data_IF_793670656692
#
_entry.id   IF_793670656692
#
_cell.length_a   1.000
_cell.length_b   1.000
_cell.length_c   1.000
_cell.angle_alpha   90.00
_cell.angle_beta   90.00
_cell.angle_gamma   90.00
#
_symmetry.space_group_name_H-M   'P 1'
#
loop_
_entity.id
_entity.type
_entity.pdbx_description
1 polymer ?
#
# COMPACT_ATOMS: atom_id res chain seq x y z
N UNK A 1 7.39 2.01 -13.56
CA UNK A 1 6.28 2.14 -14.42
C UNK A 1 4.66 1.66 -14.32
N UNK A 2 4.08 2.31 -14.58
CA UNK A 2 2.27 2.40 -14.05
C UNK A 2 1.85 1.61 -14.87
N UNK A 3 2.35 0.89 -15.45
CA UNK A 3 1.87 -0.30 -16.42
C UNK A 3 2.82 -1.37 -16.23
N UNK A 4 1.91 -2.81 -16.24
CA UNK A 4 3.44 -4.14 -15.75
C UNK A 4 2.31 -5.16 -16.71
N UNK A 5 3.85 -6.29 -16.93
CA UNK A 5 3.56 -7.75 -17.37
C UNK A 5 3.09 -8.27 -16.31
N UNK A 6 1.79 -9.29 -17.15
CA UNK A 6 1.01 -10.05 -16.20
C UNK A 6 2.08 -10.76 -15.51
N UNK A 7 3.12 -11.47 -15.86
CA UNK A 7 4.16 -12.13 -14.64
C UNK A 7 4.42 -11.36 -13.64
N UNK A 8 4.87 -9.92 -13.53
CA UNK A 8 4.55 -9.12 -12.21
C UNK A 8 3.36 -8.82 -11.71
N UNK A 9 1.91 -9.12 -12.22
CA UNK A 9 1.09 -9.15 -11.22
C UNK A 9 0.78 -10.27 -10.95
N UNK A 10 1.48 -11.10 -11.46
CA UNK A 10 1.38 -12.66 -10.86
C UNK A 10 1.93 -12.69 -9.79
N UNK A 11 3.08 -12.58 -9.75
CA UNK A 11 4.38 -12.56 -8.68
C UNK A 11 3.91 -11.84 -7.31
N UNK A 12 2.75 -11.06 -7.39
CA UNK A 12 3.08 -10.17 -6.09
C UNK A 12 1.35 -10.45 -5.64
N UNK A 13 1.22 -11.52 -6.60
CA UNK A 13 -0.76 -12.74 -5.97
C UNK A 13 -1.85 -12.21 -6.49
N UNK A 14 -1.67 -10.37 -7.50
CA UNK A 14 -3.07 -10.00 -8.52
C UNK A 14 -3.78 -10.84 -9.07
N UNK A 15 -2.49 -11.82 -9.84
CA UNK A 15 -3.04 -11.94 -10.91
C UNK A 15 -2.87 -14.10 -10.47
N UNK A 16 -3.74 -15.02 -10.29
CA UNK A 16 -4.71 -14.80 -11.61
C UNK A 16 -6.45 -14.18 -10.70
N UNK A 17 -6.13 -14.20 -9.48
CA UNK A 17 -7.30 -13.91 -8.58
C UNK A 17 -7.96 -12.69 -8.76
N UNK A 18 -7.33 -11.97 -8.98
CA UNK A 18 -7.76 -10.31 -9.24
C UNK A 18 -8.17 -9.66 -10.52
N UNK A 19 -7.78 -10.50 -11.70
CA UNK A 19 -7.93 -10.18 -13.11
C UNK A 19 -9.00 -10.10 -13.66
N UNK A 20 -10.26 -10.11 -12.78
CA UNK A 20 -11.43 -9.24 -12.92
C UNK A 20 -11.37 -7.96 -12.26
N UNK A 21 -10.82 -7.82 -11.47
CA UNK A 21 -10.44 -6.43 -11.05
C UNK A 21 -9.18 -5.11 -11.40
N UNK A 22 -8.86 -5.94 -12.09
CA UNK A 22 -7.43 -4.87 -13.12
C UNK A 22 -7.43 -4.98 -14.42
N UNK A 23 -7.26 -3.69 -14.93
CA UNK A 23 -7.47 -3.18 -16.30
C UNK A 23 -6.70 -3.53 -17.13
N UNK A 24 -6.56 -4.16 -18.04
CA UNK A 24 -6.23 -4.69 -19.06
C UNK A 24 -5.96 -3.98 -20.50
N UNK A 25 -4.30 -4.02 -20.62
CA UNK A 25 -4.66 -3.38 -22.55
C UNK A 25 -4.18 -5.12 -22.83
N UNK A 26 -5.24 -5.24 -23.47
CA UNK A 26 -5.39 -6.28 -24.41
C UNK A 26 -4.44 -6.70 -25.43
N UNK A 27 -4.54 -6.15 -26.24
CA UNK A 27 -3.18 -5.81 -27.60
C UNK A 27 -1.74 -5.73 -27.14
N UNK A 28 -1.28 -5.78 -25.96
CA UNK A 28 0.15 -5.54 -25.74
C UNK A 28 0.28 -6.58 -24.43
N UNK A 29 -0.70 -7.39 -23.75
CA UNK A 29 -0.81 -8.28 -22.24
C UNK A 29 -0.21 -7.31 -21.44
N UNK A 30 -0.88 -6.30 -21.01
CA UNK A 30 -0.10 -5.41 -20.18
C UNK A 30 -1.12 -4.81 -19.31
N UNK A 31 -0.86 -4.68 -17.80
CA UNK A 31 -2.10 -4.41 -17.16
C UNK A 31 -1.97 -3.05 -16.71
N UNK A 32 -2.53 -1.91 -16.17
CA UNK A 32 -2.63 -0.80 -15.01
C UNK A 32 -2.00 -1.04 -13.83
N UNK A 33 -1.70 -0.99 -13.11
CA UNK A 33 -1.21 -1.55 -11.77
C UNK A 33 -2.06 -1.11 -10.68
N UNK A 34 -2.69 -1.80 -9.48
CA UNK A 34 -3.31 -1.70 -8.84
C UNK A 34 -2.94 -0.99 -7.41
N UNK A 35 -1.72 -0.96 -7.29
CA UNK A 35 -0.46 -0.37 -6.61
C UNK A 35 1.06 -0.32 -7.24
N UNK A 36 1.60 0.81 -6.61
CA UNK A 36 3.00 0.91 -6.72
C UNK A 36 3.99 -0.85 -6.27
N UNK A 37 3.54 -1.44 -5.67
CA UNK A 37 3.96 -3.06 -4.82
C UNK A 37 4.32 -3.75 -6.29
N UNK A 38 3.50 -3.91 -7.11
CA UNK A 38 3.83 -4.18 -8.00
C UNK A 38 5.23 -4.41 -9.18
N UNK A 39 5.43 -3.37 -9.63
CA UNK A 39 6.39 -2.92 -10.06
C UNK A 39 7.67 -3.10 -9.19
N UNK A 40 7.52 -2.43 -7.90
CA UNK A 40 8.70 -2.36 -7.02
C UNK A 40 9.05 -3.28 -6.90
N UNK A 41 8.18 -4.41 -6.14
CA UNK A 41 8.43 -6.15 -5.76
C UNK A 41 9.40 -6.68 -7.06
N UNK A 42 9.13 -6.25 -8.16
CA UNK A 42 9.39 -6.58 -9.54
C UNK A 42 10.85 -6.35 -9.99
N UNK A 43 11.59 -5.25 -9.33
CA UNK A 43 12.85 -4.44 -9.68
C UNK A 43 13.90 -5.53 -9.92
N UNK A 44 13.65 -6.58 -8.30
CA UNK A 44 14.65 -7.50 -7.87
C UNK A 44 14.38 -8.68 -8.48
N UNK A 45 13.29 -8.81 -9.40
CA UNK A 45 13.01 -10.19 -10.32
C UNK A 45 14.35 -10.87 -11.17
N UNK A 46 14.34 -12.43 -10.48
CA UNK A 46 15.32 -13.23 -10.90
C UNK A 46 16.62 -13.15 -10.88
N UNK A 47 16.81 -11.79 -9.51
CA UNK A 47 18.04 -11.62 -8.57
C UNK A 47 18.88 -12.60 -7.71
N UNK A 48 19.96 -12.30 -7.52
CA UNK A 48 20.63 -12.87 -5.88
C UNK A 48 20.91 -11.70 -5.54
N UNK A 49 20.35 -11.23 -4.63
CA UNK A 49 20.84 -10.00 -3.36
C UNK A 49 22.32 -10.42 -2.51
N UNK A 50 22.72 -9.03 -2.44
CA UNK A 50 23.88 -9.47 -1.37
C UNK A 50 23.35 -9.57 0.19
N UNK A 51 23.76 -10.49 0.88
CA UNK A 51 23.17 -10.19 2.76
C UNK A 51 23.42 -8.73 3.26
N UNK A 52 24.69 -7.95 2.89
CA UNK A 52 24.92 -6.88 3.48
C UNK A 52 23.95 -5.33 2.53
N UNK A 53 23.24 -5.83 2.08
CA UNK A 53 22.34 -5.08 1.41
C UNK A 53 20.60 -5.28 2.47
N UNK A 54 20.55 -6.22 2.78
CA UNK A 54 19.64 -6.20 3.33
C UNK A 54 19.20 -5.66 4.97
N UNK A 55 18.22 -4.81 5.43
CA UNK A 55 17.15 -4.76 4.43
C UNK A 55 17.27 -3.29 3.34
N UNK A 56 16.33 -4.07 2.40
CA UNK A 56 16.32 -2.49 1.61
C UNK A 56 14.95 -2.57 1.34
N UNK A 57 14.49 -0.93 1.79
CA UNK A 57 13.30 -0.36 1.87
C UNK A 57 13.22 0.59 0.24
N UNK A 58 12.04 0.74 -0.34
CA UNK A 58 11.82 1.42 -0.94
C UNK A 58 10.44 2.14 -0.71
N UNK A 59 10.62 3.59 -1.39
CA UNK A 59 9.43 4.51 -1.15
C UNK A 59 9.14 4.85 -2.76
N UNK A 60 7.67 4.44 -2.91
CA UNK A 60 7.34 5.21 -4.45
C UNK A 60 5.45 5.23 -4.39
N UNK A 61 5.83 6.66 -5.00
CA UNK A 61 4.53 7.15 -5.41
C UNK A 61 4.05 6.14 -6.63
N UNK A 62 2.73 6.14 -6.98
CA UNK A 62 1.72 5.78 -7.91
C UNK A 62 0.52 6.26 -8.20
N UNK A 63 0.34 6.54 -9.22
CA UNK A 63 -1.31 6.66 -9.38
C UNK A 63 -2.00 5.25 -9.82
N UNK A 64 -2.69 4.50 -8.88
CA UNK A 64 -3.34 3.25 -9.28
C UNK A 64 -4.27 3.34 -9.62
N UNK A 65 -4.75 2.12 -10.11
CA UNK A 65 -6.27 1.99 -10.90
C UNK A 65 -6.99 0.22 -10.66
N UNK A 66 -8.17 0.42 -10.35
CA UNK A 66 -8.69 -0.63 -9.95
C UNK A 66 -10.02 -0.07 -10.68
N UNK A 67 -10.59 -1.53 -11.36
CA UNK A 67 -11.91 -1.92 -11.75
C UNK A 67 -13.51 -1.52 -10.61
N UNK A 68 -13.11 -1.75 -9.30
CA UNK A 68 -13.53 -1.94 -8.56
C UNK A 68 -14.74 -3.10 -8.63
N UNK A 69 -14.53 -4.09 -9.70
CA UNK A 69 -15.48 -5.14 -10.39
C UNK A 69 -15.50 -5.87 -8.69
N UNK A 70 -16.87 -5.63 -8.70
CA UNK A 70 -17.76 -6.31 -7.57
C UNK A 70 -18.68 -5.56 -6.13
N UNK A 71 -17.76 -4.35 -6.40
CA UNK A 71 -18.92 -3.06 -5.44
C UNK A 71 -20.18 -3.09 -5.41
N UNK A 72 -20.66 -3.41 -7.28
CA UNK A 72 -21.83 -3.53 -7.09
C UNK A 72 -22.75 -1.94 -6.80
N UNK A 73 -21.91 -1.11 -7.11
CA UNK A 73 -22.22 0.35 -6.76
C UNK A 73 -22.51 1.00 -5.24
N UNK A 74 -21.87 0.09 -3.83
CA UNK A 74 -22.04 0.36 -2.76
C UNK A 74 -20.40 1.64 -2.75
N UNK A 75 -20.61 2.62 -2.22
CA UNK A 75 -19.51 3.69 -1.73
C UNK A 75 -18.94 4.35 -3.07
N UNK A 76 -19.71 4.14 -3.96
CA UNK A 76 -19.24 4.91 -5.28
C UNK A 76 -19.48 6.77 -5.19
N UNK A 77 -20.25 6.96 -3.99
CA UNK A 77 -20.42 8.43 -3.90
C UNK A 77 -18.94 9.32 -3.17
N UNK A 78 -18.51 10.13 -3.58
CA UNK A 78 -17.67 10.61 -3.48
C UNK A 78 -16.22 10.40 -3.60
N UNK A 79 -15.44 10.46 -2.30
CA UNK A 79 -13.35 9.71 -2.81
C UNK A 79 -13.27 8.63 -1.63
N UNK A 80 -14.97 8.02 -1.37
CA UNK A 80 -14.74 6.33 -0.93
C UNK A 80 -13.81 5.51 -1.61
N UNK A 81 -14.41 5.32 -2.72
CA UNK A 81 -14.65 4.29 -3.57
C UNK A 81 -14.15 5.02 -5.45
N UNK A 82 -13.11 4.91 -5.68
CA UNK A 82 -13.14 5.50 -7.20
C UNK A 82 -12.15 4.68 -8.10
N UNK A 83 -12.15 4.80 -9.17
CA UNK A 83 -11.23 4.10 -10.20
C UNK A 83 -9.54 4.24 -10.44
N UNK A 84 -8.99 5.52 -10.20
CA UNK A 84 -7.90 5.91 -9.92
C UNK A 84 -7.92 6.40 -8.76
N UNK A 85 -6.37 6.46 -8.09
CA UNK A 85 -6.43 7.61 -6.61
C UNK A 85 -4.65 7.30 -7.06
N UNK A 86 -4.52 8.16 -5.88
CA UNK A 86 -2.89 8.40 -5.96
C UNK A 86 -2.50 7.82 -4.37
N UNK A 87 -1.44 6.93 -4.70
CA UNK A 87 -1.06 6.30 -3.31
C UNK A 87 0.91 5.92 -3.29
N UNK A 88 1.35 6.41 -1.88
CA UNK A 88 2.39 6.30 -1.74
C UNK A 88 2.57 5.18 -1.50
N UNK A 89 3.88 4.13 -1.73
CA UNK A 89 3.91 2.73 -1.33
C UNK A 89 5.25 2.68 -0.50
N UNK A 90 5.33 1.79 0.34
CA UNK A 90 6.32 1.29 1.48
C UNK A 90 6.71 -0.25 1.16
N UNK A 91 7.73 -0.50 0.37
CA UNK A 91 8.02 -2.00 0.25
C UNK A 91 9.33 -2.23 0.54
N UNK A 92 9.37 -3.57 1.55
CA UNK A 92 10.68 -3.89 1.93
C UNK A 92 11.33 -5.49 1.75
N UNK A 93 12.69 -5.49 1.12
CA UNK A 93 13.23 -6.78 1.07
C UNK A 93 13.69 -6.93 2.22
N UNK A 94 13.62 -7.97 2.84
CA UNK A 94 14.21 -8.66 4.28
C UNK A 94 14.64 -9.88 4.17
N UNK A 95 15.45 -10.15 5.09
CA UNK A 95 15.97 -11.49 5.81
C UNK A 95 14.74 -12.33 6.71
N UNK A 96 14.67 -13.61 6.08
CA UNK A 96 13.72 -14.06 6.56
C UNK A 96 13.14 -14.11 8.75
N UNK A 97 14.39 -14.09 9.27
CA UNK A 97 14.83 -14.11 10.41
C UNK A 97 14.08 -12.27 11.06
N UNK A 98 13.97 -11.42 10.60
CA UNK A 98 13.74 -10.16 10.43
C UNK A 98 12.09 -9.29 10.14
N UNK A 99 11.83 -10.88 9.59
CA UNK A 99 10.67 -10.10 8.61
C UNK A 99 9.37 -9.78 9.72
N UNK A 100 8.79 -10.03 10.72
CA UNK A 100 8.12 -9.72 11.43
C UNK A 100 8.40 -8.46 12.44
N UNK A 101 9.69 -8.04 12.63
CA UNK A 101 10.19 -7.02 13.51
C UNK A 101 10.12 -5.46 12.43
N UNK A 102 10.36 -6.15 11.03
CA UNK A 102 10.50 -5.32 10.28
C UNK A 102 8.56 -5.10 9.37
N UNK A 103 7.63 -5.63 9.95
CA UNK A 103 6.49 -5.36 9.92
C UNK A 103 5.90 -4.57 10.91
N UNK A 104 6.41 -4.47 11.92
CA UNK A 104 6.07 -3.82 13.13
C UNK A 104 6.73 -2.01 13.19
N UNK A 105 7.79 -1.95 12.03
CA UNK A 105 8.29 -0.47 12.05
C UNK A 105 7.68 -0.41 10.67
N UNK A 106 7.24 -1.10 9.36
CA UNK A 106 6.89 -0.88 8.51
C UNK A 106 5.22 -0.30 9.09
N UNK A 107 4.92 -0.89 9.76
CA UNK A 107 3.08 0.26 10.38
C UNK A 107 3.35 1.48 11.09
N UNK A 108 4.90 1.05 11.89
CA UNK A 108 4.63 2.61 12.41
C UNK A 108 5.35 3.25 11.40
N UNK A 109 5.79 2.94 10.20
CA UNK A 109 6.09 3.95 9.31
C UNK A 109 4.89 4.91 9.03
N UNK A 110 4.06 3.84 8.33
CA UNK A 110 2.69 4.07 7.91
C UNK A 110 2.04 5.09 8.98
N UNK A 111 1.84 5.10 10.38
CA UNK A 111 1.19 5.63 11.45
C UNK A 111 1.67 6.96 11.71
N UNK A 112 3.04 6.55 11.45
CA UNK A 112 3.35 7.89 11.91
C UNK A 112 3.38 9.59 11.12
N UNK A 113 2.75 9.22 9.58
CA UNK A 113 1.90 9.97 9.16
C UNK A 113 0.70 10.71 9.87
N UNK A 114 0.54 9.79 10.02
CA UNK A 114 -1.54 9.72 10.58
C UNK A 114 -1.20 10.25 12.15
N UNK A 115 -0.03 10.34 12.78
CA UNK A 115 -0.08 11.00 13.85
C UNK A 115 0.25 12.52 13.33
N UNK A 116 1.52 12.61 12.62
CA UNK A 116 1.67 13.93 12.36
C UNK A 116 0.73 15.13 11.98
N UNK A 117 -0.51 14.38 11.08
CA UNK A 117 -0.99 14.83 10.82
C UNK A 117 -2.30 14.97 11.96
N UNK A 118 -2.43 14.71 13.03
CA UNK A 118 -3.35 14.62 13.98
C UNK A 118 -4.45 14.19 14.17
N UNK A 119 -4.93 12.99 13.43
CA UNK A 119 -5.63 12.54 13.59
C UNK A 119 -5.84 11.13 14.28
N UNK A 120 -7.45 11.04 14.29
CA UNK A 120 -7.30 10.14 15.13
C UNK A 120 -8.01 8.87 14.13
N UNK A 121 -6.94 7.92 14.56
CA UNK A 121 -7.23 6.50 13.98
C UNK A 121 -6.89 5.31 15.18
N UNK A 122 -7.02 4.22 14.30
CA UNK A 122 -6.93 2.83 14.89
C UNK A 122 -5.85 1.51 14.20
N UNK A 123 -5.52 0.74 14.67
CA UNK A 123 -4.79 -0.60 14.06
C UNK A 123 -5.49 -1.43 14.60
N UNK A 124 -5.56 -2.28 13.42
CA UNK A 124 -6.87 -3.57 13.10
C UNK A 124 -6.03 -4.81 12.84
N UNK A 125 -5.39 -5.75 13.50
CA UNK A 125 -4.94 -6.61 13.13
C UNK A 125 -5.91 -7.85 12.42
N UNK A 126 -5.68 -8.35 10.86
CA UNK A 126 -6.55 -8.87 10.19
C UNK A 126 -6.49 -10.73 10.79
N UNK A 127 -8.01 -10.99 11.04
CA UNK A 127 -8.47 -12.22 10.89
C UNK A 127 -8.22 -12.96 9.91
N UNK A 128 -7.86 -14.54 9.99
CA UNK A 128 -7.44 -15.45 8.24
C UNK A 128 -8.15 -15.58 7.59
N UNK A 129 -9.45 -14.90 7.77
CA UNK A 129 -10.55 -15.06 7.05
C UNK A 129 -10.54 -13.95 5.93
N UNK A 130 -10.06 -12.65 6.51
CA UNK A 130 -9.84 -11.16 5.52
C UNK A 130 -8.42 -11.31 5.19
N UNK A 131 -7.61 -12.14 5.32
CA UNK A 131 -6.25 -11.69 4.61
C UNK A 131 -6.15 -11.81 3.04
N UNK A 132 -5.57 -10.99 2.65
CA UNK A 132 -5.62 -11.08 1.10
C UNK A 132 -4.42 -12.32 0.85
N UNK A 133 -4.64 -12.95 -0.28
CA UNK A 133 -4.28 -14.08 -0.95
C UNK A 133 -2.70 -14.25 -0.69
N UNK A 134 -1.96 -13.29 -0.62
CA UNK A 134 -0.38 -13.33 -0.28
C UNK A 134 -0.26 -12.93 1.29
N UNK A 135 -0.81 -12.67 1.76
CA UNK A 135 -0.30 -12.05 2.75
C UNK A 135 -0.53 -13.22 4.22
N UNK A 136 0.83 -13.10 4.97
CA UNK A 136 0.89 -14.15 6.26
C UNK A 136 0.07 -13.63 7.18
N UNK A 137 0.86 -12.41 7.34
CA UNK A 137 0.23 -11.42 8.34
C UNK A 137 0.07 -9.78 8.18
N UNK A 138 -1.16 -9.30 8.89
CA UNK A 138 -2.03 -7.54 7.66
C UNK A 138 -2.01 -7.28 9.20
N UNK A 139 -1.71 -5.99 9.24
CA UNK A 139 -1.97 -4.73 10.02
C UNK A 139 -3.04 -3.80 8.64
N UNK A 140 -4.46 -3.24 9.45
CA UNK A 140 -4.98 -2.46 8.63
C UNK A 140 -4.52 -1.04 9.57
N UNK A 141 -4.64 0.06 9.11
CA UNK A 141 -4.67 1.17 9.89
C UNK A 141 -5.89 2.46 9.43
N UNK A 142 -6.94 2.14 9.99
CA UNK A 142 -8.33 2.86 9.99
C UNK A 142 -8.37 4.47 10.69
N UNK A 143 -9.00 5.26 9.62
CA UNK A 143 -9.04 7.06 10.03
C UNK A 143 -10.80 6.78 10.52
N UNK A 144 -10.98 7.51 11.60
CA UNK A 144 -12.36 7.80 12.39
C UNK A 144 -12.35 8.80 11.31
N UNK A 145 -13.71 8.69 10.05
CA UNK A 145 -14.80 9.92 9.65
C UNK A 145 -15.92 10.53 9.96
N UNK A 146 -15.49 11.50 10.74
CA UNK A 146 -16.69 12.18 11.83
C UNK A 146 -17.92 12.39 10.63
N UNK A 147 -18.14 12.94 9.01
CA UNK A 147 -19.08 12.90 8.37
C UNK A 147 -19.52 11.86 7.52
N UNK A 148 -18.56 10.34 7.58
CA UNK A 148 -19.21 8.93 7.55
C UNK A 148 -19.94 8.11 8.61
N UNK A 149 -19.14 9.08 9.58
CA UNK A 149 -19.74 8.03 10.86
C UNK A 149 -19.04 6.90 11.06
N UNK A 150 -17.66 6.43 11.00
CA UNK A 150 -17.38 5.24 10.36
C UNK A 150 -15.17 5.09 10.47
N UNK A 151 -15.17 4.24 10.59
CA UNK A 151 -13.96 3.72 10.47
C UNK A 151 -13.46 3.37 8.91
N UNK A 152 -12.56 4.07 7.98
CA UNK A 152 -12.23 4.02 6.71
C UNK A 152 -10.42 3.60 6.80
N UNK A 153 -10.13 2.54 5.80
CA UNK A 153 -8.72 1.77 6.04
C UNK A 153 -8.28 2.61 4.81
N UNK A 154 -7.29 3.15 5.14
CA UNK A 154 -6.64 3.97 4.54
C UNK A 154 -4.82 3.50 4.66
N UNK A 155 -4.19 2.41 5.52
CA UNK A 155 -3.35 1.79 5.12
C UNK A 155 -3.66 -0.04 5.51
N UNK A 156 -2.87 -0.78 4.44
CA UNK A 156 -2.87 -2.15 5.19
C UNK A 156 -1.52 -2.22 4.73
N UNK A 157 -0.96 -2.87 5.98
CA UNK A 157 0.62 -3.27 6.47
C UNK A 157 0.71 -5.20 5.97
N UNK A 158 1.31 -5.48 5.14
CA UNK A 158 1.28 -6.95 5.36
C UNK A 158 2.43 -7.54 4.94
N UNK A 159 3.41 -8.73 5.52
CA UNK A 159 4.43 -9.31 5.88
C UNK A 159 4.03 -10.71 4.68
N UNK A 160 4.46 -10.81 3.52
CA UNK A 160 4.11 -11.83 2.42
C UNK A 160 5.20 -13.28 2.85
N UNK A 161 6.01 -13.43 3.64
CA UNK A 161 7.03 -13.85 3.59
C UNK A 161 7.75 -14.22 2.88
N UNK A 162 8.01 -15.43 2.07
CA UNK A 162 8.87 -16.16 1.38
C UNK A 162 7.74 -16.01 -0.33
N UNK A 163 6.32 -15.66 -0.07
CA UNK A 163 5.49 -15.92 -1.14
C UNK A 163 5.00 -15.12 -2.28
N UNK A 164 5.89 -13.58 -2.67
CA UNK A 164 6.51 -12.89 -3.72
C UNK A 164 7.58 -13.71 -4.40
N UNK A 165 8.62 -13.22 -3.04
CA UNK A 165 9.77 -14.24 -3.32
C UNK A 165 10.22 -15.55 -4.44
N UNK A 166 9.54 -16.17 -3.85
CA UNK A 166 8.83 -17.46 -4.86
C UNK A 166 9.03 -17.45 -6.22
N UNK A 167 7.87 -16.54 -6.45
CA UNK A 167 6.76 -16.30 -7.83
C UNK A 167 7.72 -15.56 -8.42
N UNK A 168 9.07 -14.39 -7.58
CA UNK A 168 9.66 -13.62 -9.06
C UNK A 168 11.17 -14.24 -8.93
N UNK A 169 11.25 -15.31 -8.32
CA UNK A 169 12.97 -15.83 -7.78
C UNK A 169 14.00 -15.16 -7.45
N UNK A 170 13.09 -14.32 -6.29
CA UNK A 170 14.21 -13.29 -5.66
C UNK A 170 14.89 -13.45 -4.44
N UNK A 171 16.11 -13.94 -4.03
CA UNK A 171 16.82 -14.71 -3.39
C UNK A 171 17.85 -13.85 -2.72
N UNK A 172 18.55 -14.05 -1.60
CA UNK A 172 19.68 -13.50 -1.52
C UNK A 172 21.28 -14.34 -0.58
N UNK A 173 21.86 -14.34 -0.62
CA UNK A 173 23.21 -15.43 -0.55
C UNK A 173 23.75 -14.69 0.92
N UNK A 174 24.37 -15.51 1.65
CA UNK A 174 25.27 -15.19 2.57
C UNK A 174 26.38 -16.17 2.05
N UNK A 175 27.73 -15.16 2.87
CA UNK A 175 28.79 -15.38 2.47
C UNK A 175 29.27 -17.10 2.48
N UNK A 176 29.84 -17.73 1.27
CA UNK A 176 29.95 -18.58 1.35
C UNK A 176 28.30 -20.00 1.24
N UNK A 177 27.30 -19.51 1.81
CA UNK A 177 26.07 -20.16 1.73
C UNK A 177 25.20 -20.17 0.28
N UNK A 178 24.33 -21.24 0.28
CA UNK A 178 23.09 -21.01 -0.54
C UNK A 178 22.06 -20.21 -0.79
N UNK A 179 22.01 -19.80 -1.91
CA UNK A 179 21.14 -18.90 -1.90
C UNK A 179 19.53 -19.37 -1.44
N UNK A 180 19.00 -18.38 -0.57
CA UNK A 180 17.88 -18.34 0.49
C UNK A 180 16.76 -16.99 -0.43
N UNK A 181 15.51 -17.63 -0.51
CA UNK A 181 14.54 -16.43 -0.46
C UNK A 181 14.74 -15.38 0.41
N UNK A 182 13.64 -14.08 0.13
CA UNK A 182 13.98 -12.78 0.76
C UNK A 182 12.34 -13.22 1.27
N UNK A 183 12.46 -12.65 2.57
CA UNK A 183 10.65 -12.35 2.88
C UNK A 183 10.34 -10.67 2.10
N UNK A 184 9.30 -10.31 1.33
CA UNK A 184 8.96 -9.47 1.08
C UNK A 184 7.68 -8.77 2.13
N UNK A 185 7.18 -7.33 1.72
CA UNK A 185 6.98 -6.43 2.60
C UNK A 185 6.27 -6.10 2.06
N UNK A 186 5.04 -5.09 2.15
CA UNK A 186 4.64 -3.36 1.63
C UNK A 186 3.51 -3.47 2.45
N UNK A 187 3.46 -1.88 2.54
CA UNK A 187 2.61 -1.09 3.14
C UNK A 187 2.19 0.12 2.14
N UNK A 188 0.96 0.47 2.88
CA UNK A 188 0.11 2.01 2.49
C UNK A 188 0.69 2.82 3.41
N UNK A 189 2.04 3.92 2.56
CA UNK A 189 2.37 5.17 3.63
C UNK A 189 0.93 6.01 3.41
N UNK A 190 0.95 6.31 2.45
CA UNK A 190 -0.58 7.20 2.40
C UNK A 190 -1.42 6.69 0.99
N UNK A 191 -2.86 6.79 1.12
CA UNK A 191 -3.82 6.48 0.35
C UNK A 191 -4.44 7.47 0.02
N UNK A 192 -4.28 8.54 -1.05
CA UNK A 192 -5.05 9.91 -1.20
C UNK A 192 -6.70 10.41 -0.74
N UNK A 193 -7.37 9.32 -1.09
CA UNK A 193 -8.96 9.35 -1.12
C UNK A 193 -9.24 9.47 0.05
N UNK A 194 -9.20 8.20 0.70
CA UNK A 194 -9.81 8.23 2.23
C UNK A 194 -8.97 9.25 3.33
N UNK A 195 -7.81 9.87 2.99
CA UNK A 195 -7.20 10.47 3.35
C UNK A 195 -7.68 11.66 3.07
N UNK A 196 -8.13 12.16 2.00
CA UNK A 196 -8.80 13.25 2.26
C UNK A 196 -10.10 13.63 2.61
N UNK A 197 -10.71 12.76 2.56
CA UNK A 197 -11.85 12.68 3.15
C UNK A 197 -11.67 12.84 4.97
N UNK A 198 -10.72 12.06 5.53
CA UNK A 198 -11.00 12.56 6.98
C UNK A 198 -9.96 13.67 7.39
N UNK A 199 -8.94 14.13 6.35
CA UNK A 199 -8.67 15.86 6.54
C UNK A 199 -10.01 16.66 6.68
N UNK A 200 -10.68 16.74 5.23
CA UNK A 200 -11.67 17.46 5.26
C UNK A 200 -13.11 17.65 6.61
N UNK A 201 -13.34 16.43 6.63
CA UNK A 201 -14.37 16.30 7.56
C UNK A 201 -13.93 16.70 9.61
N UNK A 202 -12.58 16.20 9.59
CA UNK A 202 -11.49 16.36 11.13
C UNK A 202 -11.70 17.86 10.97
N UNK A 203 -11.09 18.86 9.83
CA UNK A 203 -10.67 20.17 9.93
C UNK A 203 -11.73 21.13 9.39
N UNK A 204 -12.70 20.67 8.83
CA UNK A 204 -14.19 21.87 8.59
C UNK A 204 -14.44 22.87 9.62
N UNK A 205 -14.96 23.69 9.54
CA UNK A 205 -15.41 24.72 10.44
C UNK A 205 -17.14 25.03 9.91
N UNK A 206 -17.98 25.54 10.70
CA UNK A 206 -19.11 25.94 10.65
C UNK A 206 -19.47 27.09 9.36
N UNK A 207 -18.28 27.74 8.90
CA UNK A 207 -18.57 28.72 7.60
C UNK A 207 -18.22 27.75 6.50
N UNK A 208 -18.11 26.64 6.75
CA UNK A 208 -17.53 25.73 5.46
C UNK A 208 -15.82 25.71 5.05
N UNK A 209 -15.46 26.59 5.49
CA UNK A 209 -13.67 26.55 5.12
C UNK A 209 -13.14 25.24 6.23
N UNK A 210 -11.92 25.44 5.95
CA UNK A 210 -11.53 23.77 6.24
C UNK A 210 -9.70 24.09 6.55
N UNK A 211 -9.72 23.87 8.04
CA UNK A 211 -7.93 24.17 8.43
C UNK A 211 -7.02 23.23 7.83
N UNK A 212 -6.07 23.48 7.27
CA UNK A 212 -4.98 22.90 6.44
C UNK A 212 -3.56 22.47 8.12
N UNK A 213 -3.61 21.51 8.23
CA UNK A 213 -2.60 20.61 9.45
C UNK A 213 -1.31 21.37 9.17
N UNK A 214 -0.64 22.00 10.33
CA UNK A 214 0.39 22.63 10.30
C UNK A 214 1.37 21.80 9.59
N UNK A 215 2.00 20.38 9.71
CA UNK A 215 2.46 20.08 8.72
C UNK A 215 2.58 20.06 6.93
N UNK A 216 1.44 20.46 6.73
CA UNK A 216 1.50 20.40 4.96
C UNK A 216 0.66 21.74 4.28
N UNK A 217 1.06 23.14 5.58
CA UNK A 217 1.08 23.95 5.39
C UNK A 217 2.62 24.69 4.47
N UNK A 218 3.83 24.08 4.80
CA UNK A 218 4.73 24.52 4.16
C UNK A 218 4.59 23.81 2.48
N UNK A 219 3.54 22.66 2.35
CA UNK A 219 3.57 22.35 0.70
C UNK A 219 2.00 23.10 0.57
N UNK A 220 1.41 23.77 1.14
CA UNK A 220 0.35 24.33 0.31
C UNK A 220 0.08 26.16 0.10
N UNK A 221 1.33 26.73 0.77
CA UNK A 221 1.34 27.96 1.26
C UNK A 221 -0.10 28.83 1.58
N UNK A 222 -0.92 28.03 2.42
CA UNK A 222 -1.79 28.40 3.06
C UNK A 222 -2.18 27.27 4.41
N UNK A 223 -2.84 28.42 5.73
CA UNK A 223 -3.28 27.49 6.41
C UNK A 223 -4.79 27.22 6.06
N UNK A 224 -5.62 27.48 5.55
CA UNK A 224 -6.93 27.74 5.29
C UNK A 224 -7.37 27.21 3.96
N UNK A 225 -8.69 26.11 3.89
CA UNK A 225 -8.93 26.08 2.39
C UNK A 225 -10.57 27.10 2.45
N UNK A 226 -10.28 27.81 1.43
CA UNK A 226 -11.47 28.77 1.12
C UNK A 226 -12.76 27.67 0.48
#
# INVERSE_FOLDING_TARGET
PFITLRQAAEATGQLPKLEDDMYSIEQDDLFLIPTAEVPVTNIHRDEILAEEDLPIPYVAYSPCFRREAGSYGRETRGLLRVHQFNKVELVKFVKPEDSYDELESLTSDAESILQALGLHYRITLLCTGDLSFAATKCYDLELWAPGENRWLEVSSCSNFEDFQARRANIRYRKEGGKPEFVHTLNGSGVATPRLMIALLETYQQDDGTVWIPEPLQPYMHTSLLK
#
